data_IF_179584133636
#
_entry.id   IF_179584133636
#
_cell.length_a   1.000
_cell.length_b   1.000
_cell.length_c   1.000
_cell.angle_alpha   90.00
_cell.angle_beta   90.00
_cell.angle_gamma   90.00
#
_symmetry.space_group_name_H-M   'P 1'
#
loop_
_entity.id
_entity.type
_entity.pdbx_description
1 polymer ?
#
# COMPACT_ATOMS: atom_id res chain seq x y z
N UNK A 1 4.50 2.71 17.73
CA UNK A 1 4.31 2.10 16.24
C UNK A 1 6.09 2.33 15.89
N UNK A 2 6.54 1.01 15.79
CA UNK A 2 7.99 0.89 15.27
C UNK A 2 7.86 1.61 13.77
N UNK A 3 9.14 2.18 13.40
CA UNK A 3 9.26 2.53 11.85
C UNK A 3 10.93 1.86 11.27
N UNK A 4 9.96 0.69 10.96
CA UNK A 4 11.76 0.25 9.34
C UNK A 4 12.00 0.83 8.74
N UNK A 5 13.13 1.59 8.50
CA UNK A 5 13.92 1.96 7.21
C UNK A 5 14.19 0.78 6.64
N UNK A 6 13.75 0.76 4.97
CA UNK A 6 14.65 -0.42 4.57
C UNK A 6 14.66 0.43 2.80
N UNK A 7 15.24 -0.24 2.11
CA UNK A 7 15.51 0.01 0.59
C UNK A 7 15.40 -1.05 -0.55
N UNK A 8 14.63 -0.85 -1.31
CA UNK A 8 13.90 -1.78 -2.45
C UNK A 8 15.19 -3.36 -2.73
N UNK A 9 16.30 -2.84 -2.50
CA UNK A 9 17.16 -3.87 -2.76
C UNK A 9 17.29 -4.87 -1.79
N UNK A 10 16.84 -4.80 -0.56
CA UNK A 10 16.94 -5.19 0.89
C UNK A 10 15.83 -6.49 0.74
N UNK A 11 16.23 -7.57 0.99
CA UNK A 11 15.42 -9.00 1.55
C UNK A 11 14.26 -8.73 2.73
N UNK A 12 13.35 -9.02 1.67
CA UNK A 12 12.35 -8.94 2.56
C UNK A 12 12.10 -9.81 4.06
N UNK A 13 13.18 -11.27 4.16
CA UNK A 13 13.40 -11.97 5.57
C UNK A 13 13.98 -11.35 6.03
N UNK A 14 14.60 -10.36 5.63
CA UNK A 14 15.35 -9.76 6.41
C UNK A 14 15.13 -8.35 7.46
N UNK A 15 14.15 -7.32 6.58
CA UNK A 15 13.32 -6.30 6.75
C UNK A 15 12.26 -7.27 8.06
N UNK A 16 11.71 -7.68 7.50
CA UNK A 16 10.55 -8.73 8.56
C UNK A 16 10.88 -9.38 9.64
N UNK A 17 12.46 -9.68 9.83
CA UNK A 17 13.21 -9.83 10.88
C UNK A 17 13.32 -8.67 11.67
N UNK A 18 13.69 -7.83 11.31
CA UNK A 18 13.47 -6.27 12.13
C UNK A 18 12.18 -6.23 12.93
N UNK A 19 10.63 -6.63 11.96
CA UNK A 19 9.62 -5.67 12.30
C UNK A 19 9.56 -6.82 13.16
N UNK A 20 10.34 -7.88 13.63
CA UNK A 20 9.75 -9.02 14.78
C UNK A 20 10.44 -9.08 15.89
N UNK A 21 11.83 -8.06 15.87
CA UNK A 21 12.16 -7.91 17.10
C UNK A 21 11.17 -7.13 17.67
N UNK A 22 10.31 -6.52 17.31
CA UNK A 22 9.58 -5.15 17.91
C UNK A 22 8.52 -5.93 18.71
N UNK A 23 8.01 -7.10 18.59
CA UNK A 23 6.77 -7.72 19.27
C UNK A 23 5.57 -6.91 19.23
N UNK A 24 5.00 -6.17 17.95
CA UNK A 24 4.15 -5.03 17.52
C UNK A 24 4.24 -4.62 16.34
N UNK A 25 3.14 -4.94 15.54
CA UNK A 25 2.63 -3.90 14.49
C UNK A 25 3.63 -3.17 14.27
N UNK A 26 3.89 -2.78 12.75
CA UNK A 26 5.18 -1.58 12.39
C UNK A 26 4.83 -0.83 11.03
N UNK A 27 5.31 0.23 10.82
CA UNK A 27 5.30 0.52 9.56
C UNK A 27 6.93 0.68 9.32
N UNK A 28 6.83 0.17 7.76
CA UNK A 28 8.26 0.03 7.21
C UNK A 28 8.04 1.13 6.29
N UNK A 29 8.62 2.04 6.04
CA UNK A 29 9.29 3.15 4.91
C UNK A 29 10.75 2.26 4.35
N UNK A 30 9.69 2.40 2.41
CA UNK A 30 10.91 1.91 1.72
C UNK A 30 11.07 3.47 0.84
N UNK A 31 12.09 3.38 0.77
CA UNK A 31 13.10 4.69 0.11
C UNK A 31 13.76 4.10 -1.13
N UNK A 32 13.19 4.48 -2.41
CA UNK A 32 13.89 4.26 -3.33
C UNK A 32 14.43 5.74 -3.86
N UNK A 33 16.12 5.77 -4.14
CA UNK A 33 16.60 6.96 -3.94
C UNK A 33 17.06 7.09 -5.26
N UNK A 34 17.14 6.33 -6.37
CA UNK A 34 16.87 6.40 -7.92
C UNK A 34 16.05 7.18 -8.47
N UNK A 35 14.63 6.78 -7.63
CA UNK A 35 13.26 7.02 -8.02
C UNK A 35 12.76 8.34 -6.93
N UNK A 36 13.38 8.97 -6.25
CA UNK A 36 13.34 9.90 -5.32
C UNK A 36 11.77 9.28 -4.43
N UNK A 37 11.49 8.34 -4.32
CA UNK A 37 10.28 7.74 -4.37
C UNK A 37 10.04 6.81 -2.55
N UNK A 38 9.33 7.47 -2.11
CA UNK A 38 8.75 7.17 -0.66
C UNK A 38 7.45 6.13 -0.56
N UNK A 39 7.63 5.37 0.21
CA UNK A 39 6.42 4.92 -0.13
C UNK A 39 6.28 4.20 1.65
N UNK A 40 5.26 4.09 2.53
CA UNK A 40 5.02 3.48 3.69
C UNK A 40 3.72 1.75 3.92
N UNK A 41 4.47 0.93 4.57
CA UNK A 41 3.55 0.01 4.63
C UNK A 41 3.98 -0.55 6.35
N UNK A 42 2.30 -0.79 6.48
CA UNK A 42 1.48 -1.33 7.91
C UNK A 42 1.77 -2.80 7.45
N UNK A 43 2.72 -2.95 9.00
CA UNK A 43 2.46 -4.98 9.02
C UNK A 43 2.06 -5.05 9.97
N UNK A 44 1.58 -6.19 10.35
CA UNK A 44 0.75 -6.78 11.55
C UNK A 44 1.50 -7.57 11.87
N UNK A 45 1.03 -8.12 13.31
CA UNK A 45 1.97 -9.56 14.10
C UNK A 45 1.02 -10.67 13.15
N UNK A 46 2.02 -11.59 13.30
CA UNK A 46 1.84 -12.89 12.56
C UNK A 46 0.56 -13.23 13.88
N UNK A 47 -0.42 -13.73 13.11
CA UNK A 47 -1.77 -13.93 13.95
C UNK A 47 -2.30 -14.98 13.57
N UNK A 48 -2.56 -16.05 14.14
CA UNK A 48 -2.78 -17.73 14.26
C UNK A 48 -4.64 -17.60 13.98
N UNK A 49 -5.38 -16.87 14.05
CA UNK A 49 -6.29 -16.31 13.59
C UNK A 49 -7.00 -16.08 12.03
N UNK A 50 -5.35 -15.87 10.80
CA UNK A 50 -5.17 -15.41 9.90
C UNK A 50 -5.20 -16.76 9.04
N UNK A 51 -5.92 -17.42 7.99
CA UNK A 51 -5.21 -18.20 7.53
C UNK A 51 -3.93 -18.26 7.08
N UNK A 52 -3.49 -19.40 7.32
CA UNK A 52 -2.08 -19.96 6.94
C UNK A 52 -1.59 -20.10 5.29
N UNK A 53 -1.15 -18.81 4.72
CA UNK A 53 -1.01 -18.62 3.57
C UNK A 53 0.70 -19.13 2.96
N UNK A 54 1.16 -19.61 1.91
CA UNK A 54 2.42 -19.98 1.49
C UNK A 54 3.75 -18.88 1.67
N UNK A 55 4.62 -19.07 2.21
CA UNK A 55 5.88 -18.21 2.41
C UNK A 55 5.62 -17.55 1.30
N UNK A 56 6.35 -16.60 1.61
CA UNK A 56 7.04 -15.49 0.43
C UNK A 56 8.20 -16.16 -0.17
N UNK A 57 8.50 -15.97 -1.86
CA UNK A 57 9.80 -16.24 -2.23
C UNK A 57 11.19 -16.40 -1.68
N UNK A 58 11.84 -17.19 -1.66
CA UNK A 58 13.15 -16.89 -0.78
C UNK A 58 14.29 -15.88 -1.36
N UNK A 59 14.66 -15.05 -1.13
CA UNK A 59 15.16 -14.16 -1.67
C UNK A 59 14.68 -13.43 -2.35
N UNK A 60 13.55 -13.32 -1.93
CA UNK A 60 12.29 -11.94 -2.50
C UNK A 60 12.87 -10.46 -2.09
N UNK A 61 13.16 -9.75 -2.76
CA UNK A 61 13.59 -8.12 -2.45
C UNK A 61 12.18 -7.47 -1.20
N UNK A 62 12.31 -6.66 -0.89
CA UNK A 62 11.08 -5.14 -0.36
C UNK A 62 10.52 -4.97 -1.12
N UNK A 63 11.12 -4.58 -2.84
CA UNK A 63 10.75 -3.97 -3.80
C UNK A 63 10.24 -4.65 -4.58
N UNK A 64 10.29 -6.33 -5.10
CA UNK A 64 9.72 -6.89 -5.65
C UNK A 64 8.39 -7.10 -4.39
N UNK A 65 8.47 -7.49 -3.67
CA UNK A 65 6.86 -7.70 -2.80
C UNK A 65 6.10 -6.27 -2.96
N UNK A 66 6.57 -5.06 -2.58
CA UNK A 66 5.66 -3.86 -2.73
C UNK A 66 4.96 -3.79 -4.06
N UNK A 67 5.95 -4.41 -5.79
CA UNK A 67 5.12 -3.97 -6.56
C UNK A 67 3.97 -4.63 -6.62
N UNK A 68 3.70 -5.74 -5.94
CA UNK A 68 2.83 -7.03 -6.36
C UNK A 68 1.47 -5.77 -6.00
N UNK A 69 1.78 -4.65 -4.78
CA UNK A 69 0.53 -4.14 -4.15
C UNK A 69 -0.52 -4.87 -2.97
N UNK A 70 -1.25 -4.14 -2.93
CA UNK A 70 -2.42 -4.35 -2.49
C UNK A 70 -3.92 -4.09 -3.47
N UNK A 71 -4.06 -4.96 -4.15
CA UNK A 71 -5.69 -4.26 -5.19
C UNK A 71 -6.44 -4.31 -4.08
N UNK A 72 -6.74 -5.12 -3.04
CA UNK A 72 -8.19 -5.34 -2.26
C UNK A 72 -7.91 -4.44 -0.60
N UNK A 73 -6.66 -3.46 -0.47
CA UNK A 73 -6.57 -2.71 0.46
C UNK A 73 -5.78 -3.39 1.43
N UNK A 74 -5.64 -4.33 1.41
CA UNK A 74 -4.63 -5.27 2.38
C UNK A 74 -4.63 -6.78 1.44
N UNK A 75 -3.25 -6.82 2.15
CA UNK A 75 -2.97 -8.49 1.68
C UNK A 75 -2.29 -9.20 2.93
N UNK A 76 -2.70 -10.60 2.61
CA UNK A 76 -2.34 -11.61 3.78
C UNK A 76 -1.11 -12.14 3.37
N UNK A 77 0.05 -12.39 4.05
CA UNK A 77 1.27 -12.56 3.64
C UNK A 77 1.94 -13.73 4.57
N UNK A 78 2.83 -14.39 4.87
CA UNK A 78 3.76 -14.58 5.14
C UNK A 78 5.22 -15.11 5.30
N UNK A 79 6.62 -14.59 5.85
CA UNK A 79 7.58 -14.87 5.69
C UNK A 79 8.11 -16.41 6.06
N UNK A 80 9.23 -16.57 5.74
CA UNK A 80 9.93 -18.49 6.56
C UNK A 80 9.85 -18.53 7.55
N UNK A 81 10.38 -17.58 8.01
CA UNK A 81 10.77 -17.75 10.01
C UNK A 81 9.31 -17.25 10.50
N UNK A 82 7.90 -16.71 9.60
CA UNK A 82 6.82 -16.73 11.01
C UNK A 82 6.22 -17.88 10.90
N UNK A 83 5.47 -18.27 12.34
CA UNK A 83 4.30 -19.60 12.09
C UNK A 83 3.61 -19.32 11.50
N UNK A 84 2.86 -18.27 11.68
CA UNK A 84 1.25 -17.15 11.06
C UNK A 84 1.59 -16.61 10.27
N UNK A 85 0.87 -16.36 9.09
CA UNK A 85 0.57 -15.36 8.56
C UNK A 85 -0.01 -13.57 9.27
N UNK A 86 0.46 -12.42 8.55
CA UNK A 86 0.52 -11.32 8.78
C UNK A 86 -0.55 -10.39 7.74
N UNK A 87 -0.64 -9.31 7.94
CA UNK A 87 -1.79 -8.70 6.67
C UNK A 87 -0.35 -7.43 6.35
N UNK A 88 -0.27 -7.15 5.43
CA UNK A 88 0.07 -6.11 4.53
C UNK A 88 -0.89 -4.69 3.93
N UNK A 89 -0.52 -3.52 4.37
CA UNK A 89 -1.17 -2.77 3.27
C UNK A 89 -0.31 -1.19 2.87
N UNK A 90 -0.62 -0.97 1.97
CA UNK A 90 0.56 0.70 1.84
C UNK A 90 -0.53 1.33 1.94
N UNK A 91 0.03 2.26 2.95
CA UNK A 91 -0.37 3.04 3.33
C UNK A 91 0.25 4.48 2.77
N UNK A 92 -1.60 5.47 2.10
CA UNK A 92 -1.24 6.44 1.03
C UNK A 92 -0.13 7.39 1.58
N UNK A 93 0.62 8.28 0.89
CA UNK A 93 1.04 9.10 1.34
C UNK A 93 0.25 10.71 0.92
N UNK A 94 -0.83 10.21 -0.15
CA UNK A 94 -1.33 11.22 -0.39
C UNK A 94 -2.60 11.79 0.05
N UNK A 95 -2.97 12.11 1.14
CA UNK A 95 -4.09 12.19 2.15
C UNK A 95 -4.26 14.28 1.63
N UNK A 96 -4.71 14.23 0.43
CA UNK A 96 -5.12 15.74 -0.15
C UNK A 96 -6.60 16.10 0.96
N UNK A 97 -5.79 17.37 2.22
CA UNK A 97 -6.96 17.59 3.29
C UNK A 97 -7.60 18.59 2.75
N UNK A 98 -7.25 19.07 1.51
CA UNK A 98 -7.66 20.34 0.61
C UNK A 98 -8.83 20.13 -0.20
N UNK A 99 -9.23 18.63 -0.42
CA UNK A 99 -10.07 18.41 -1.68
C UNK A 99 -11.33 17.37 -0.81
N UNK A 100 -12.22 18.39 -0.53
CA UNK A 100 -14.04 17.70 -0.03
C UNK A 100 -14.06 16.46 -0.22
N UNK A 101 -13.62 15.18 0.08
CA UNK A 101 -13.71 13.68 -0.04
C UNK A 101 -14.07 13.35 -1.48
N UNK A 102 -13.36 13.15 -2.13
CA UNK A 102 -13.04 11.74 -2.97
C UNK A 102 -12.33 11.01 -2.53
N UNK A 103 -12.44 10.14 -1.99
CA UNK A 103 -11.43 8.93 -1.51
C UNK A 103 -10.59 8.49 -2.92
N UNK A 104 -9.59 8.67 -2.52
CA UNK A 104 -8.34 8.54 -3.64
C UNK A 104 -8.52 6.69 -3.60
N UNK A 105 -9.19 6.38 -5.05
CA UNK A 105 -8.77 5.42 -5.62
C UNK A 105 -7.16 4.73 -5.76
N UNK A 106 -6.73 3.51 -5.10
CA UNK A 106 -5.22 3.13 -5.53
C UNK A 106 -5.05 3.48 -6.71
N UNK A 107 -3.81 4.42 -7.20
CA UNK A 107 -3.78 5.00 -8.23
C UNK A 107 -3.00 3.98 -9.36
N UNK A 108 -3.80 3.79 -10.30
CA UNK A 108 -3.45 2.99 -11.61
C UNK A 108 -3.80 4.01 -12.80
N UNK A 109 -2.47 5.08 -13.32
CA UNK A 109 -2.35 6.00 -13.96
C UNK A 109 -3.71 5.78 -15.63
N UNK A 110 -4.14 4.14 -15.97
CA UNK A 110 -4.76 4.60 -17.34
C UNK A 110 -6.25 4.03 -17.52
N UNK A 111 -7.02 4.52 -15.95
CA UNK A 111 -8.02 3.81 -15.86
C UNK A 111 -9.05 4.71 -16.58
N UNK A 112 -8.56 6.41 -17.16
CA UNK A 112 -9.39 6.93 -17.11
C UNK A 112 -9.95 7.18 -18.58
N UNK A 113 -11.07 6.36 -19.14
CA UNK A 113 -12.30 6.69 -20.46
C UNK A 113 -12.16 8.29 -19.83
N UNK A 114 -12.26 8.78 -21.29
CA UNK A 114 -12.52 10.16 -21.79
C UNK A 114 -13.75 10.50 -20.63
N UNK A 115 -13.88 12.03 -20.86
CA UNK A 115 -15.03 12.99 -19.59
C UNK A 115 -16.06 12.56 -20.51
N UNK A 116 -17.51 12.27 -20.93
CA UNK A 116 -18.41 12.68 -21.52
C UNK A 116 -18.84 14.49 -21.27
N UNK A 117 -19.23 14.76 -22.30
CA UNK A 117 -19.17 16.49 -22.14
C UNK A 117 -20.66 16.95 -21.25
N UNK A 118 -20.42 17.86 -20.83
CA UNK A 118 -21.42 18.69 -19.65
C UNK A 118 -22.40 19.22 -20.74
N UNK A 119 -23.37 18.94 -20.08
CA UNK A 119 -24.96 18.89 -20.95
C UNK A 119 -25.24 20.52 -20.25
N UNK A 120 -25.45 21.40 -21.56
CA UNK A 120 -25.91 22.75 -21.26
C UNK A 120 -27.23 22.91 -20.69
N UNK A 121 -27.65 23.58 -19.36
CA UNK A 121 -28.68 23.62 -18.83
C UNK A 121 -29.05 24.94 -19.61
N UNK A 122 -29.75 25.32 -20.72
CA UNK A 122 -29.62 26.59 -21.44
C UNK A 122 -31.47 27.17 -20.23
N UNK A 123 -31.60 27.95 -19.51
CA UNK A 123 -32.85 28.27 -18.86
C UNK A 123 -33.61 29.30 -19.77
N UNK A 124 -34.69 29.78 -20.23
CA UNK A 124 -35.71 30.60 -20.87
C UNK A 124 -35.69 31.63 -19.78
N UNK A 125 -35.12 33.18 -20.98
CA UNK A 125 -35.60 34.44 -20.53
C UNK A 125 -36.97 34.49 -20.65
N UNK A 126 -37.85 34.66 -19.29
CA UNK A 126 -39.33 35.43 -19.21
C UNK A 126 -39.08 36.85 -20.25
N UNK A 127 -40.54 36.74 -20.70
CA UNK A 127 -41.19 37.68 -21.22
C UNK A 127 -41.85 39.18 -20.50
N UNK A 128 -41.18 40.19 -20.70
CA UNK A 128 -42.09 41.38 -20.68
C UNK A 128 -42.19 41.75 -22.13
#
# INVERSE_FOLDING_TARGET
MPIVLAQPHERLDDVMGLVSIHGRSAVVAIYDEPDDHLSFWFVSLPNPALENVLAEPQGQTVGEFSAHGTPDGARTFRVRYWAHSAITFEIPCYVRSDLEHRTSCNTHPDALGKPLPEDSLDDPELAD
#
